data_IF_704237611835
#
_entry.id   IF_704237611835
#
_cell.length_a   1.000
_cell.length_b   1.000
_cell.length_c   1.000
_cell.angle_alpha   90.00
_cell.angle_beta   90.00
_cell.angle_gamma   90.00
#
_symmetry.space_group_name_H-M   'P 1'
#
loop_
_entity.id
_entity.type
_entity.pdbx_description
1 polymer ?
#
# COMPACT_ATOMS: atom_id res chain seq x y z
N UNK A 1 10.41 -36.94 2.72
CA UNK A 1 10.03 -37.65 4.16
C UNK A 1 10.39 -38.29 5.00
N UNK A 2 10.69 -38.43 6.20
CA UNK A 2 11.23 -39.43 7.20
C UNK A 2 10.20 -40.13 8.33
N UNK A 3 10.31 -40.94 8.67
CA UNK A 3 9.26 -41.37 9.82
C UNK A 3 8.40 -41.56 9.75
N UNK A 4 7.19 -41.47 8.54
CA UNK A 4 5.93 -41.51 8.44
C UNK A 4 5.20 -42.45 9.11
N UNK A 5 4.46 -42.36 10.11
CA UNK A 5 4.16 -43.54 10.82
C UNK A 5 2.59 -43.29 11.17
N UNK A 6 1.76 -44.33 11.27
CA UNK A 6 0.12 -44.29 11.09
C UNK A 6 0.58 -44.31 12.45
N UNK A 7 0.83 -43.78 13.52
CA UNK A 7 1.09 -43.73 15.33
C UNK A 7 0.46 -42.92 15.70
N UNK A 8 -0.28 -42.69 16.70
CA UNK A 8 -0.78 -41.86 17.70
C UNK A 8 0.72 -40.66 18.19
N UNK A 9 0.20 -39.39 18.36
CA UNK A 9 1.53 -38.37 18.56
C UNK A 9 2.83 -38.64 17.43
N UNK A 10 2.91 -39.30 16.02
CA UNK A 10 3.76 -39.61 15.75
C UNK A 10 3.81 -38.67 14.65
N UNK A 11 5.06 -37.69 14.68
CA UNK A 11 5.80 -36.85 13.58
C UNK A 11 6.41 -37.33 12.86
N UNK A 12 6.50 -37.00 11.32
CA UNK A 12 7.08 -36.99 10.43
C UNK A 12 8.52 -36.09 10.08
N UNK A 13 9.30 -36.27 9.72
CA UNK A 13 10.08 -34.44 9.28
C UNK A 13 9.91 -34.84 7.84
N UNK A 14 9.41 -33.40 7.70
CA UNK A 14 9.34 -32.61 6.34
C UNK A 14 10.75 -31.73 5.90
N UNK A 15 11.59 -32.07 4.45
CA UNK A 15 11.99 -31.55 3.81
C UNK A 15 11.86 -31.32 2.47
N UNK A 16 11.73 -30.06 1.95
CA UNK A 16 11.84 -30.08 0.70
C UNK A 16 12.30 -28.84 -0.03
N UNK A 17 12.86 -29.32 -1.13
CA UNK A 17 13.46 -27.88 -1.88
C UNK A 17 13.04 -27.97 -3.11
N UNK A 18 13.19 -26.67 -3.41
CA UNK A 18 12.31 -26.67 -5.13
C UNK A 18 13.17 -25.38 -5.52
N UNK A 19 13.67 -25.70 -6.72
CA UNK A 19 14.36 -24.36 -7.53
C UNK A 19 13.04 -23.86 -8.76
N UNK A 20 13.05 -22.36 -8.55
CA UNK A 20 12.02 -22.07 -9.33
C UNK A 20 12.89 -20.86 -10.12
N UNK A 21 12.90 -21.22 -11.92
CA UNK A 21 13.23 -20.01 -12.99
C UNK A 21 15.06 -20.00 -12.82
N UNK A 22 15.84 -20.80 -12.50
CA UNK A 22 17.10 -20.48 -12.11
C UNK A 22 17.59 -19.77 -10.99
N UNK A 23 16.82 -18.90 -10.57
CA UNK A 23 17.41 -18.10 -9.23
C UNK A 23 16.50 -18.19 -7.76
N UNK A 24 15.32 -18.79 -8.46
CA UNK A 24 13.84 -18.93 -6.78
C UNK A 24 14.32 -19.81 -6.89
N UNK A 25 14.36 -19.69 -5.07
CA UNK A 25 14.49 -21.35 -4.55
C UNK A 25 12.70 -21.08 -3.53
N UNK A 26 12.03 -22.34 -3.13
CA UNK A 26 11.12 -22.35 -1.85
C UNK A 26 11.89 -23.67 -1.46
N UNK A 27 11.69 -23.35 0.04
CA UNK A 27 11.84 -24.24 1.30
C UNK A 27 10.89 -24.52 2.12
N UNK A 28 10.58 -25.56 2.11
CA UNK A 28 9.43 -25.88 3.60
C UNK A 28 10.67 -26.91 4.67
N UNK A 29 10.37 -26.52 5.63
CA UNK A 29 11.10 -27.46 6.57
C UNK A 29 10.27 -27.48 8.39
N UNK A 30 10.02 -29.08 8.59
CA UNK A 30 9.53 -29.02 9.52
C UNK A 30 9.02 -30.20 10.34
N UNK A 31 7.69 -30.22 10.90
CA UNK A 31 7.05 -31.95 10.70
C UNK A 31 5.65 -31.68 10.96
N UNK A 32 5.22 -33.12 10.44
CA UNK A 32 3.88 -33.04 10.25
C UNK A 32 3.40 -34.65 11.26
N UNK A 33 2.09 -34.53 11.89
CA UNK A 33 1.55 -35.56 12.60
C UNK A 33 0.21 -36.03 11.45
N UNK A 34 -0.06 -37.59 11.15
CA UNK A 34 -1.21 -37.68 10.66
C UNK A 34 -2.52 -37.92 12.18
N UNK A 35 -2.35 -38.68 12.93
CA UNK A 35 -3.17 -38.65 14.59
C UNK A 35 -2.42 -38.11 15.44
N UNK A 36 -2.76 -37.06 16.13
CA UNK A 36 -3.70 -35.62 15.68
C UNK A 36 -2.90 -35.20 14.16
N UNK A 37 -4.32 -34.83 13.45
CA UNK A 37 -3.57 -34.13 12.08
C UNK A 37 -2.95 -32.95 12.47
N UNK A 38 -1.38 -32.58 12.41
CA UNK A 38 -0.52 -31.44 12.53
C UNK A 38 0.29 -31.54 11.96
N UNK A 39 0.70 -29.97 12.10
CA UNK A 39 1.57 -29.40 11.25
C UNK A 39 2.82 -28.19 11.61
N UNK A 40 4.29 -28.27 11.70
CA UNK A 40 4.80 -27.44 12.10
C UNK A 40 5.74 -27.12 11.23
N UNK A 41 5.54 -25.96 10.05
CA UNK A 41 6.22 -25.98 8.96
C UNK A 41 7.05 -24.21 9.14
N UNK A 42 8.02 -24.59 8.88
CA UNK A 42 8.86 -23.16 7.99
C UNK A 42 8.61 -22.89 6.54
N UNK A 43 8.30 -22.26 6.40
CA UNK A 43 8.17 -21.89 5.24
C UNK A 43 9.44 -20.90 3.99
N UNK A 44 10.09 -20.67 3.25
CA UNK A 44 10.61 -19.40 3.01
C UNK A 44 10.90 -19.41 1.42
N UNK A 45 10.52 -18.15 0.86
CA UNK A 45 10.83 -17.98 -0.70
C UNK A 45 11.96 -17.30 -0.52
N UNK A 46 13.11 -17.38 -1.66
CA UNK A 46 14.32 -16.71 -2.17
C UNK A 46 13.95 -16.44 -3.11
N UNK A 47 14.15 -14.95 -3.54
CA UNK A 47 15.10 -14.44 -5.07
C UNK A 47 13.79 -14.90 -5.93
N UNK A 48 12.65 -14.69 -5.53
CA UNK A 48 11.69 -15.14 -6.90
C UNK A 48 11.26 -14.23 -7.67
N UNK A 49 11.70 -13.79 -9.08
CA UNK A 49 11.23 -13.21 -10.31
C UNK A 49 10.19 -12.37 -10.49
N UNK A 50 9.21 -11.49 -9.81
CA UNK A 50 8.37 -10.90 -10.46
C UNK A 50 8.24 -10.64 -12.18
N UNK A 51 9.03 -10.92 -12.66
CA UNK A 51 8.66 -11.37 -14.13
C UNK A 51 7.89 -12.48 -14.41
N UNK A 52 8.26 -13.30 -13.77
CA UNK A 52 7.69 -14.45 -14.09
C UNK A 52 6.50 -14.61 -13.90
N UNK A 53 5.85 -13.63 -13.13
CA UNK A 53 4.22 -13.45 -12.97
C UNK A 53 3.26 -12.85 -14.10
N UNK A 54 3.78 -11.77 -14.96
CA UNK A 54 3.81 -11.24 -15.89
C UNK A 54 2.13 -12.24 -16.56
N UNK A 55 2.34 -12.79 -16.95
CA UNK A 55 1.19 -13.31 -17.98
C UNK A 55 0.04 -12.84 -16.88
N UNK A 56 0.00 -13.47 -15.34
CA UNK A 56 -0.95 -12.77 -14.19
C UNK A 56 -1.31 -11.86 -14.52
N UNK A 57 -0.55 -10.81 -13.96
CA UNK A 57 -0.50 -9.47 -14.19
C UNK A 57 -1.23 -9.10 -15.56
N UNK A 58 -1.01 -9.23 -16.74
CA UNK A 58 -1.29 -8.97 -17.98
C UNK A 58 -3.14 -9.10 -18.05
N UNK A 59 -3.56 -10.00 -16.85
CA UNK A 59 -5.11 -9.99 -16.99
C UNK A 59 -5.69 -8.86 -16.27
N UNK A 60 -4.94 -8.40 -15.41
CA UNK A 60 -5.27 -7.09 -14.11
C UNK A 60 -4.51 -5.75 -14.65
N UNK A 61 -3.64 -5.90 -15.63
CA UNK A 61 -3.06 -4.49 -15.42
C UNK A 61 -2.56 -4.52 -16.66
N UNK A 62 -2.92 -2.95 -17.31
CA UNK A 62 -1.90 -2.46 -18.80
C UNK A 62 -0.69 -2.11 -18.35
N UNK A 63 0.01 -3.08 -17.54
CA UNK A 63 1.65 -2.68 -17.09
C UNK A 63 2.56 -3.59 -17.30
N UNK A 64 3.82 -3.60 -17.82
CA UNK A 64 4.81 -4.49 -17.87
C UNK A 64 5.70 -4.21 -16.38
N UNK A 65 6.20 -5.44 -15.45
CA UNK A 65 7.16 -5.48 -14.92
C UNK A 65 8.19 -5.86 -15.20
N UNK A 66 8.94 -4.42 -14.96
CA UNK A 66 10.25 -4.52 -15.79
C UNK A 66 11.07 -4.73 -14.69
N UNK A 67 11.12 -5.24 -13.54
CA UNK A 67 12.33 -5.92 -12.84
C UNK A 67 11.25 -5.89 -11.57
N UNK A 68 11.88 -6.76 -10.77
CA UNK A 68 11.26 -7.13 -8.57
C UNK A 68 11.68 -8.59 -8.66
N UNK A 69 12.11 -8.25 -7.07
CA UNK A 69 12.56 -9.67 -6.66
C UNK A 69 11.61 -10.19 -5.00
N UNK A 70 11.20 -10.78 -5.53
CA UNK A 70 10.59 -11.79 -3.95
C UNK A 70 10.95 -11.70 -3.01
N UNK A 71 11.11 -11.99 -1.38
CA UNK A 71 11.44 -13.03 -0.20
C UNK A 71 10.91 -12.94 0.09
N UNK A 72 9.85 -14.32 0.84
CA UNK A 72 9.63 -14.17 2.12
C UNK A 72 9.52 -15.38 2.74
N UNK A 73 9.34 -14.97 4.15
CA UNK A 73 9.52 -16.60 5.08
C UNK A 73 8.13 -16.31 6.44
N UNK A 74 8.33 -17.29 7.01
CA UNK A 74 7.08 -17.72 8.50
C UNK A 74 7.55 -19.00 8.45
N UNK A 75 6.64 -19.17 9.85
CA UNK A 75 6.28 -20.22 10.02
C UNK A 75 4.49 -20.57 10.48
N UNK A 76 4.19 -22.26 9.86
CA UNK A 76 2.85 -22.44 9.92
C UNK A 76 2.42 -23.19 10.75
N UNK A 77 1.66 -23.26 11.37
CA UNK A 77 1.28 -23.99 12.83
C UNK A 77 -0.50 -24.58 12.02
N UNK A 78 0.07 -25.54 12.06
CA UNK A 78 -1.56 -26.42 11.84
C UNK A 78 -2.08 -27.19 12.49
N UNK A 79 -3.25 -27.46 13.62
CA UNK A 79 -3.35 -28.61 14.27
C UNK A 79 -5.30 -28.99 13.95
N UNK A 80 -5.22 -29.99 13.42
CA UNK A 80 -6.77 -30.55 13.44
C UNK A 80 -7.23 -31.27 15.04
N UNK A 81 -8.45 -30.76 15.40
CA UNK A 81 -8.92 -31.29 16.82
C UNK A 81 -10.19 -31.12 16.75
N UNK A 82 -11.40 -32.30 17.13
CA UNK A 82 -12.57 -31.99 16.76
C UNK A 82 -13.51 -31.50 15.62
N UNK A 83 -12.64 -31.85 14.62
CA UNK A 83 -13.28 -31.34 13.46
C UNK A 83 -13.47 -29.78 13.25
N UNK A 84 -12.51 -29.03 13.91
CA UNK A 84 -11.92 -27.73 13.80
C UNK A 84 -10.83 -27.63 13.42
N UNK A 85 -10.09 -26.43 12.21
CA UNK A 85 -9.34 -26.53 11.93
C UNK A 85 -8.85 -25.48 12.41
N UNK A 86 -7.11 -25.29 13.68
CA UNK A 86 -6.79 -24.37 14.42
C UNK A 86 -5.49 -24.11 13.57
N UNK A 87 -5.20 -22.69 12.72
CA UNK A 87 -3.76 -22.22 12.00
C UNK A 87 -3.56 -20.82 12.63
N UNK A 88 -2.52 -20.96 12.59
CA UNK A 88 -1.74 -19.71 12.88
C UNK A 88 -0.50 -19.41 12.02
N UNK A 89 -0.54 -18.18 11.53
CA UNK A 89 1.41 -17.81 10.73
C UNK A 89 2.42 -17.29 11.93
N UNK A 90 2.91 -17.20 11.96
CA UNK A 90 3.86 -16.60 12.93
C UNK A 90 5.25 -15.99 12.24
N UNK A 91 5.82 -15.08 13.10
CA UNK A 91 6.77 -14.41 12.47
C UNK A 91 7.52 -14.67 10.53
N UNK A 92 6.36 -13.77 9.73
CA UNK A 92 6.03 -13.69 8.77
C UNK A 92 6.40 -12.38 8.31
N UNK A 93 7.55 -12.54 7.75
CA UNK A 93 8.15 -11.57 6.43
C UNK A 93 7.88 -11.85 5.12
N UNK A 94 7.96 -10.59 4.23
CA UNK A 94 7.47 -10.43 3.03
C UNK A 94 8.54 -9.51 2.38
N UNK A 95 9.59 -9.46 1.92
CA UNK A 95 10.22 -8.10 1.13
C UNK A 95 10.14 -8.24 -0.16
N UNK A 96 10.24 -7.09 -1.27
CA UNK A 96 10.01 -7.08 -2.00
C UNK A 96 11.30 -5.75 -2.28
N UNK A 97 12.21 -6.27 -3.58
CA UNK A 97 13.77 -5.29 -4.02
C UNK A 97 13.43 -5.01 -5.10
N UNK A 98 13.89 -3.41 -5.58
CA UNK A 98 14.33 -3.59 -6.95
C UNK A 98 12.72 -3.50 -8.05
N UNK A 99 11.64 -3.25 -7.56
CA UNK A 99 10.49 -3.08 -8.00
C UNK A 99 10.70 -2.26 -8.85
N UNK A 100 9.93 -2.54 -10.12
CA UNK A 100 10.15 -1.22 -11.38
C UNK A 100 8.68 -2.23 -12.50
N UNK A 101 7.86 -0.58 -12.81
CA UNK A 101 7.18 -0.91 -13.60
C UNK A 101 6.71 0.09 -14.53
N UNK A 102 6.82 -0.37 -15.62
CA UNK A 102 6.61 0.40 -16.95
C UNK A 102 5.31 0.71 -17.64
N UNK A 103 5.23 1.35 -18.58
CA UNK A 103 3.66 1.28 -19.40
C UNK A 103 4.08 0.20 -20.35
N UNK A 104 2.97 -0.69 -21.02
CA UNK A 104 3.07 -1.97 -21.60
C UNK A 104 3.83 -1.12 -22.66
N UNK A 105 4.28 -2.23 -23.46
CA UNK A 105 5.36 -2.17 -24.83
C UNK A 105 6.08 -0.50 -24.67
N UNK A 106 6.72 -0.46 -23.72
CA UNK A 106 7.23 1.23 -23.26
C UNK A 106 8.44 0.75 -22.62
N UNK A 107 9.78 1.31 -22.82
CA UNK A 107 10.67 0.85 -21.68
C UNK A 107 10.64 2.45 -20.60
N UNK A 108 9.55 3.03 -20.76
CA UNK A 108 9.59 3.97 -19.40
C UNK A 108 9.34 3.46 -18.56
N UNK A 109 10.08 3.51 -17.17
CA UNK A 109 9.27 3.39 -15.72
C UNK A 109 8.85 4.29 -15.52
N UNK A 110 7.21 3.82 -14.73
CA UNK A 110 6.53 5.12 -13.96
C UNK A 110 6.38 4.90 -12.49
N UNK A 111 6.98 3.62 -12.18
CA UNK A 111 6.85 3.47 -10.72
C UNK A 111 8.18 2.39 -10.57
N UNK A 112 8.91 2.85 -9.59
CA UNK A 112 10.13 2.00 -8.74
C UNK A 112 10.26 2.50 -7.11
N UNK A 113 10.24 0.95 -6.73
CA UNK A 113 10.33 0.83 -5.55
C UNK A 113 11.25 0.02 -5.16
N UNK A 114 12.47 0.57 -4.52
CA UNK A 114 13.87 -0.07 -4.59
C UNK A 114 13.38 -1.25 -3.36
N UNK A 115 13.02 -0.77 -2.10
CA UNK A 115 12.42 -1.36 -0.82
C UNK A 115 11.52 -1.29 -0.41
N UNK A 116 10.40 -2.41 -0.18
CA UNK A 116 9.76 -2.62 0.47
C UNK A 116 9.32 -3.81 1.94
N UNK A 117 9.06 -3.64 2.91
CA UNK A 117 8.93 -5.26 3.55
C UNK A 117 7.82 -4.72 4.53
N UNK A 118 6.88 -6.20 5.17
CA UNK A 118 6.09 -6.83 5.78
C UNK A 118 6.84 -7.29 7.00
N UNK A 119 7.20 -7.08 8.22
CA UNK A 119 7.80 -7.81 8.89
C UNK A 119 7.00 -7.93 10.21
N UNK A 120 7.28 -9.32 11.04
CA UNK A 120 6.15 -9.78 12.01
C UNK A 120 4.82 -10.12 11.35
N UNK A 121 4.38 -10.39 10.69
CA UNK A 121 3.28 -10.53 10.05
C UNK A 121 2.72 -12.35 11.23
N UNK A 122 2.06 -12.05 11.85
CA UNK A 122 0.87 -13.27 12.72
C UNK A 122 -0.31 -13.00 12.01
N UNK A 123 -1.11 -14.10 12.04
CA UNK A 123 -2.18 -14.49 12.00
C UNK A 123 -2.76 -15.51 12.36
N UNK A 124 -3.99 -15.46 13.28
CA UNK A 124 -4.32 -16.42 14.33
C UNK A 124 -6.10 -16.87 13.74
N UNK A 125 -6.19 -18.12 12.90
CA UNK A 125 -7.74 -18.34 12.61
C UNK A 125 -8.46 -18.44 13.62
N UNK A 126 -8.24 -19.29 14.55
CA UNK A 126 -9.20 -18.72 15.70
C UNK A 126 -9.79 -17.85 15.99
N UNK A 127 -8.63 -16.94 16.63
CA UNK A 127 -9.38 -15.64 17.48
C UNK A 127 -9.52 -14.43 16.25
N UNK A 128 -9.62 -14.91 14.43
CA UNK A 128 -9.74 -13.86 13.48
C UNK A 128 -9.01 -12.87 13.82
N UNK A 129 -7.10 -12.90 14.33
CA UNK A 129 -6.14 -11.99 14.14
C UNK A 129 -5.70 -11.32 13.69
N UNK A 130 -4.83 -10.82 12.77
CA UNK A 130 -3.93 -10.56 12.01
C UNK A 130 -3.08 -9.12 12.60
N UNK A 131 -1.82 -9.45 13.08
CA UNK A 131 -0.79 -8.42 13.23
C UNK A 131 -0.09 -8.42 12.75
N UNK A 132 0.50 -7.56 12.44
CA UNK A 132 1.91 -6.61 11.61
C UNK A 132 2.78 -5.76 12.45
N UNK A 133 3.75 -6.21 12.60
CA UNK A 133 4.82 -5.32 13.55
C UNK A 133 5.24 -3.88 12.96
N UNK A 134 5.89 -4.37 11.37
CA UNK A 134 6.02 -3.01 10.72
C UNK A 134 5.95 -3.29 9.33
N UNK A 135 5.44 -2.34 8.41
CA UNK A 135 5.69 -1.94 7.13
C UNK A 135 6.92 -0.86 6.86
N UNK A 136 7.74 -1.06 5.79
CA UNK A 136 8.72 -0.35 5.77
C UNK A 136 8.64 -0.21 4.17
N UNK A 137 8.96 0.83 3.72
CA UNK A 137 9.28 1.06 2.25
C UNK A 137 10.04 2.55 1.95
N UNK A 138 10.98 2.36 1.21
CA UNK A 138 12.01 3.71 0.58
C UNK A 138 12.57 3.96 -0.51
N UNK A 139 12.82 4.75 -0.42
CA UNK A 139 13.50 5.28 -2.36
C UNK A 139 12.23 5.51 -3.36
N UNK A 140 11.00 5.14 -3.13
CA UNK A 140 10.40 4.85 -4.53
C UNK A 140 10.05 6.35 -5.26
N UNK A 141 10.12 6.04 -6.33
CA UNK A 141 9.35 7.37 -7.48
C UNK A 141 8.79 6.65 -8.16
N UNK A 142 7.91 7.94 -8.37
CA UNK A 142 6.43 7.44 -9.70
C UNK A 142 6.42 8.94 -10.34
N UNK A 143 6.55 8.01 -11.81
CA UNK A 143 6.18 9.32 -12.80
C UNK A 143 4.71 9.65 -13.24
N UNK A 144 4.21 10.55 -12.89
CA UNK A 144 2.45 10.63 -13.53
C UNK A 144 2.00 11.70 -14.08
N UNK A 145 1.25 11.81 -15.03
CA UNK A 145 0.70 12.80 -15.74
C UNK A 145 -0.86 13.11 -16.33
N UNK A 146 -0.98 13.85 -16.54
CA UNK A 146 -2.57 13.96 -16.89
C UNK A 146 -2.34 14.60 -17.96
N UNK A 147 -3.28 13.43 -19.45
CA UNK A 147 -3.07 13.87 -20.43
C UNK A 147 -3.99 14.94 -20.99
N UNK A 148 -4.24 15.05 -22.31
CA UNK A 148 -4.80 16.21 -22.38
C UNK A 148 -6.18 16.10 -22.73
N UNK A 149 -6.64 14.91 -22.95
CA UNK A 149 -8.15 14.45 -22.69
C UNK A 149 -8.38 14.65 -20.87
N UNK A 150 -7.70 14.90 -19.96
CA UNK A 150 -7.56 14.99 -18.61
C UNK A 150 -7.79 13.91 -17.90
N UNK A 151 -7.05 12.26 -18.48
CA UNK A 151 -6.88 11.17 -17.78
C UNK A 151 -5.68 10.82 -17.14
N UNK A 152 -5.79 10.41 -15.79
CA UNK A 152 -4.31 10.26 -15.66
C UNK A 152 -3.60 8.74 -16.27
N UNK A 153 -2.59 9.06 -16.21
CA UNK A 153 -1.70 7.88 -16.64
C UNK A 153 -1.46 6.47 -16.18
N UNK A 154 -1.75 6.35 -14.99
CA UNK A 154 -1.92 5.58 -13.22
C UNK A 154 -2.95 5.04 -13.21
N UNK A 155 -4.43 5.43 -14.32
CA UNK A 155 -5.66 4.97 -14.12
C UNK A 155 -5.61 4.37 -15.49
N UNK A 156 -4.84 4.59 -16.28
CA UNK A 156 -4.84 3.45 -17.88
C UNK A 156 -4.06 1.98 -17.33
N UNK A 157 -3.19 2.39 -16.65
CA UNK A 157 -2.70 1.05 -16.19
C UNK A 157 -3.80 -0.21 -15.69
N UNK A 158 -5.20 0.58 -15.37
CA UNK A 158 -5.85 -0.90 -15.29
C UNK A 158 -6.97 -0.66 -16.30
N UNK A 159 -7.37 -2.44 -16.25
CA UNK A 159 -7.76 -2.47 -17.53
C UNK A 159 -9.23 -1.56 -17.34
N UNK A 160 -9.51 -1.36 -18.64
CA UNK A 160 -11.24 -0.85 -18.88
C UNK A 160 -12.40 -1.78 -18.09
N UNK A 161 -12.29 -3.11 -17.88
CA UNK A 161 -13.03 -3.93 -17.09
C UNK A 161 -13.12 -3.50 -15.60
N UNK A 162 -11.89 -3.22 -15.21
CA UNK A 162 -12.14 -3.17 -13.66
C UNK A 162 -11.86 -1.58 -13.34
N UNK A 163 -12.45 -0.90 -13.85
CA UNK A 163 -12.79 0.63 -14.05
C UNK A 163 -14.30 0.71 -13.43
N UNK A 164 -15.03 -0.22 -14.38
CA UNK A 164 -16.52 0.06 -14.16
C UNK A 164 -16.78 -0.49 -12.76
N UNK A 165 -17.36 -0.09 -12.17
CA UNK A 165 -17.98 -0.62 -10.84
C UNK A 165 -18.68 -2.22 -11.68
N UNK A 166 -18.77 -3.00 -10.57
CA UNK A 166 -19.40 -4.15 -10.94
C UNK A 166 -20.75 -3.70 -10.62
N UNK A 167 -21.31 -3.78 -11.38
CA UNK A 167 -23.12 -3.78 -11.46
C UNK A 167 -23.38 -5.21 -11.06
N UNK A 168 -24.00 -5.35 -9.40
CA UNK A 168 -24.34 -6.61 -8.80
C UNK A 168 -25.35 -6.97 -9.89
N UNK A 169 -25.16 -7.79 -11.07
CA UNK A 169 -26.33 -8.96 -11.42
C UNK A 169 -26.67 -9.18 -9.88
N UNK A 170 -27.69 -8.83 -9.95
CA UNK A 170 -29.23 -9.44 -8.86
C UNK A 170 -29.54 -10.84 -9.86
N UNK A 171 -28.73 -12.12 -9.13
CA UNK A 171 -29.11 -13.42 -10.10
C UNK A 171 -29.40 -13.92 -8.43
N UNK A 172 -31.06 -13.88 -8.80
CA UNK A 172 -31.72 -14.47 -7.76
C UNK A 172 -31.91 -16.02 -7.41
N UNK A 173 -30.28 -16.13 -6.66
CA UNK A 173 -30.26 -17.16 -5.97
C UNK A 173 -29.98 -16.81 -4.83
N UNK A 174 -30.71 -17.49 -3.30
CA UNK A 174 -30.70 -17.43 -2.38
C UNK A 174 -29.28 -18.77 -2.15
N UNK A 175 -28.30 -18.07 -1.98
CA UNK A 175 -27.54 -18.75 -1.22
C UNK A 175 -27.92 -18.74 0.00
N UNK A 176 -27.36 -19.84 0.78
CA UNK A 176 -27.89 -19.89 2.27
C UNK A 176 -26.21 -18.76 2.83
N UNK A 177 -27.02 -17.98 3.56
CA UNK A 177 -25.93 -16.83 4.40
C UNK A 177 -24.96 -17.84 4.82
N UNK A 178 -23.53 -17.55 4.65
CA UNK A 178 -22.68 -17.96 5.46
C UNK A 178 -23.04 -17.78 7.00
N UNK A 179 -23.14 -18.70 8.23
CA UNK A 179 -23.18 -18.11 9.40
C UNK A 179 -22.32 -17.03 9.74
N UNK A 180 -22.55 -15.79 10.15
CA UNK A 180 -21.92 -14.59 10.39
C UNK A 180 -20.47 -15.50 11.36
N UNK A 181 -19.23 -15.09 10.44
CA UNK A 181 -18.08 -15.57 11.35
C UNK A 181 -17.73 -14.22 12.44
N UNK A 182 -16.95 -13.97 12.80
CA UNK A 182 -16.85 -12.61 13.58
C UNK A 182 -15.69 -12.21 12.58
N UNK A 183 -15.99 -11.03 12.37
CA UNK A 183 -14.90 -9.92 11.83
C UNK A 183 -13.58 -10.11 11.92
N UNK A 184 -12.64 -10.02 11.04
CA UNK A 184 -10.97 -9.98 11.04
C UNK A 184 -11.03 -8.37 11.99
N UNK A 185 -9.97 -8.76 13.07
CA UNK A 185 -9.40 -8.03 13.46
C UNK A 185 -7.81 -7.71 13.19
N UNK A 186 -7.96 -6.18 12.71
CA UNK A 186 -6.34 -6.12 12.09
C UNK A 186 -5.66 -4.82 12.42
N UNK A 187 -4.52 -5.30 12.87
CA UNK A 187 -3.56 -4.12 13.64
C UNK A 187 -2.03 -4.25 12.83
N UNK A 188 -2.12 -3.11 12.17
CA UNK A 188 -0.16 -2.61 11.85
C UNK A 188 -0.12 -1.64 12.94
N UNK A 189 1.28 -1.94 13.65
CA UNK A 189 1.91 -1.59 14.82
C UNK A 189 2.65 -0.36 14.33
N UNK A 190 3.30 -0.35 13.20
CA UNK A 190 4.32 0.84 12.50
C UNK A 190 4.23 0.69 10.91
N UNK A 191 3.92 1.66 10.33
CA UNK A 191 4.49 2.11 9.13
C UNK A 191 5.28 2.99 8.87
N UNK A 192 5.94 2.75 8.27
CA UNK A 192 7.62 3.65 7.70
C UNK A 192 7.83 3.65 6.09
N UNK A 193 7.25 5.12 5.74
CA UNK A 193 7.49 5.34 4.27
C UNK A 193 8.83 6.61 4.44
N UNK A 194 9.99 6.44 3.75
CA UNK A 194 10.83 7.05 3.64
C UNK A 194 11.63 7.17 2.27
N UNK A 195 12.32 8.61 1.75
CA UNK A 195 12.32 9.06 0.96
C UNK A 195 11.81 8.70 -0.58
N UNK A 196 10.16 8.78 -0.09
CA UNK A 196 9.37 8.93 -1.41
C UNK A 196 9.69 10.15 -2.10
N UNK A 197 8.91 10.08 -3.78
CA UNK A 197 9.23 10.77 -4.75
C UNK A 197 8.37 10.85 -5.55
N UNK A 198 7.56 11.84 -5.91
CA UNK A 198 6.82 11.89 -7.33
C UNK A 198 6.93 13.05 -8.47
N UNK A 199 6.82 13.00 -9.37
CA UNK A 199 6.53 13.74 -10.60
C UNK A 199 5.44 13.72 -10.60
N UNK A 200 4.92 15.26 -10.89
CA UNK A 200 3.22 14.95 -11.72
C UNK A 200 3.08 15.70 -12.69
N UNK A 201 2.94 15.80 -14.09
CA UNK A 201 3.30 16.80 -14.84
C UNK A 201 1.23 16.86 -15.41
N UNK A 202 0.84 18.04 -15.30
CA UNK A 202 -0.36 18.11 -15.93
C UNK A 202 -0.34 18.79 -17.44
N UNK A 203 -0.54 17.70 -18.23
CA UNK A 203 0.21 18.05 -19.74
C UNK A 203 -1.81 18.76 -20.51
N UNK A 204 -3.09 18.68 -19.68
CA UNK A 204 -3.78 19.14 -19.94
C UNK A 204 -4.03 20.87 -20.41
N UNK A 205 -3.11 21.45 -19.72
CA UNK A 205 -3.17 22.57 -20.13
C UNK A 205 -1.86 23.50 -21.22
N UNK A 206 -2.20 24.17 -21.55
CA UNK A 206 -1.91 24.94 -22.78
C UNK A 206 -0.08 24.63 -22.51
N UNK A 207 0.34 25.61 -21.71
CA UNK A 207 1.49 25.09 -21.06
C UNK A 207 1.38 23.98 -19.71
N UNK A 208 2.47 22.84 -20.13
CA UNK A 208 2.45 21.75 -18.68
C UNK A 208 2.73 22.10 -18.04
N UNK A 209 1.87 21.95 -16.63
CA UNK A 209 2.28 22.40 -15.19
C UNK A 209 3.41 21.15 -14.46
N UNK A 210 4.38 21.20 -13.91
CA UNK A 210 5.02 19.94 -13.40
C UNK A 210 5.27 20.65 -11.86
N UNK A 211 4.98 19.54 -10.84
CA UNK A 211 5.00 19.39 -9.82
C UNK A 211 5.67 18.07 -9.41
N UNK A 212 6.64 18.42 -8.80
CA UNK A 212 7.76 17.61 -7.88
C UNK A 212 7.19 17.47 -6.25
N UNK A 213 7.12 16.16 -5.61
CA UNK A 213 6.93 16.12 -4.58
C UNK A 213 8.39 15.09 -4.37
N UNK A 214 9.01 15.35 -3.41
CA UNK A 214 10.00 15.01 -2.96
C UNK A 214 10.54 14.70 -1.45
N UNK A 215 11.27 13.71 -0.77
CA UNK A 215 11.96 13.44 0.60
C UNK A 215 10.38 12.91 1.47
N UNK A 216 9.38 12.65 0.85
CA UNK A 216 8.37 12.21 1.74
C UNK A 216 8.43 11.15 2.32
N UNK A 217 8.22 11.39 4.01
CA UNK A 217 8.31 10.65 4.68
C UNK A 217 6.83 10.71 5.26
N UNK A 218 6.41 9.32 5.87
CA UNK A 218 5.16 9.01 6.31
C UNK A 218 5.73 7.69 8.07
N UNK A 219 4.82 8.44 8.93
CA UNK A 219 5.03 7.25 10.04
C UNK A 219 3.76 7.29 10.35
N UNK A 220 3.37 6.39 10.55
CA UNK A 220 1.81 5.75 10.92
C UNK A 220 1.47 4.94 12.20
N UNK A 221 1.42 5.11 13.54
CA UNK A 221 1.27 3.93 14.41
C UNK A 221 0.08 3.52 15.13
N UNK A 222 -0.18 2.24 15.09
CA UNK A 222 -1.25 1.54 15.52
C UNK A 222 -2.56 1.82 14.61
N UNK A 223 -2.09 1.17 13.80
CA UNK A 223 -3.59 1.33 12.78
C UNK A 223 -4.25 -0.14 12.63
N UNK A 224 -5.29 -0.29 13.00
CA UNK A 224 -6.41 -1.29 12.95
C UNK A 224 -7.80 -0.44 12.96
N UNK A 225 -8.62 -2.05 12.35
CA UNK A 225 -9.61 -2.17 12.22
C UNK A 225 -10.90 -2.04 12.85
N UNK A 226 -11.01 -1.78 14.26
CA UNK A 226 -11.24 -2.05 15.16
C UNK A 226 -12.37 -0.80 15.03
N UNK A 227 -13.24 -0.44 15.57
CA UNK A 227 -14.70 0.37 15.73
C UNK A 227 -13.55 1.92 16.81
N UNK A 228 -14.01 2.84 16.08
CA UNK A 228 -13.24 4.19 16.92
C UNK A 228 -12.29 4.43 17.09
N UNK A 229 -11.52 3.04 16.65
CA UNK A 229 -9.67 3.14 16.58
C UNK A 229 -9.09 4.64 16.24
N UNK A 230 -7.90 4.62 16.54
CA UNK A 230 -7.04 6.01 16.09
C UNK A 230 -5.30 5.39 16.39
N UNK A 231 -5.08 6.26 15.04
CA UNK A 231 -3.50 5.73 14.37
C UNK A 231 -2.99 6.95 15.00
N UNK A 232 -2.37 6.88 15.10
CA UNK A 232 -1.49 8.21 15.05
C UNK A 232 -0.27 8.61 13.57
N UNK A 233 -0.65 9.73 12.99
CA UNK A 233 -0.01 10.11 11.64
C UNK A 233 0.73 11.42 11.54
N UNK A 234 2.14 11.18 11.10
CA UNK A 234 2.96 11.84 11.22
C UNK A 234 3.75 11.70 9.32
N UNK A 235 3.48 13.01 8.73
CA UNK A 235 4.08 13.11 7.64
C UNK A 235 4.93 14.31 7.60
N UNK A 236 6.28 14.43 6.61
CA UNK A 236 6.72 15.25 6.04
C UNK A 236 6.98 15.22 5.04
N UNK A 237 6.88 16.28 4.04
CA UNK A 237 7.32 15.95 2.05
C UNK A 237 8.11 18.03 1.95
N UNK A 238 8.36 17.76 0.46
CA UNK A 238 8.96 18.87 0.25
C UNK A 238 8.05 18.86 -1.46
N UNK A 239 7.83 20.08 -1.58
CA UNK A 239 7.13 20.25 -2.65
C UNK A 239 8.18 21.47 -3.16
N UNK A 240 8.24 20.91 -4.89
CA UNK A 240 9.06 21.89 -5.67
C UNK A 240 10.15 21.72 -5.08
N UNK A 241 11.00 21.25 -4.36
CA UNK A 241 12.20 21.59 -4.29
C UNK A 241 12.18 22.70 -2.83
N UNK A 242 11.54 23.46 -2.90
CA UNK A 242 11.49 24.93 -1.80
C UNK A 242 10.30 24.85 -0.72
N UNK A 243 9.26 24.39 -1.06
CA UNK A 243 8.38 24.11 -0.05
C UNK A 243 8.24 23.06 0.84
N UNK A 244 8.10 23.28 2.19
CA UNK A 244 8.12 21.95 3.11
C UNK A 244 6.06 21.83 3.46
N UNK A 245 5.94 20.69 3.68
CA UNK A 245 4.25 20.06 4.19
C UNK A 245 4.62 19.53 5.14
N UNK A 246 4.14 19.46 6.41
CA UNK A 246 3.98 18.93 7.85
C UNK A 246 2.56 18.73 7.96
N UNK A 247 2.66 17.31 8.51
CA UNK A 247 0.92 16.79 8.61
C UNK A 247 1.02 15.78 10.21
N UNK A 248 0.79 16.34 11.05
CA UNK A 248 1.01 15.67 12.52
C UNK A 248 -0.86 15.49 12.82
N UNK A 249 -1.18 14.10 13.77
CA UNK A 249 -2.11 13.99 14.41
C UNK A 249 -2.83 12.45 14.34
N UNK A 250 -4.22 12.22 14.01
CA UNK A 250 -4.31 11.13 13.94
C UNK A 250 -5.21 10.47 13.06
N UNK A 251 -5.76 9.34 12.45
CA UNK A 251 -6.78 8.99 11.44
C UNK A 251 -7.34 7.58 12.22
N UNK A 252 -9.01 7.92 11.81
CA UNK A 252 -9.18 6.01 11.80
C UNK A 252 -9.89 5.40 10.86
N UNK A 253 -9.85 4.53 10.77
CA UNK A 253 -10.42 4.02 9.57
C UNK A 253 -12.22 3.63 9.46
N UNK A 254 -12.52 3.24 10.82
CA UNK A 254 -14.30 2.62 10.92
C UNK A 254 -14.48 3.54 12.39
N UNK A 255 -15.07 4.37 12.64
CA UNK A 255 -15.93 5.53 10.77
C UNK A 255 -14.70 5.68 10.25
N UNK A 256 -14.40 6.35 9.16
CA UNK A 256 -13.20 7.10 8.51
C UNK A 256 -13.40 8.46 9.16
N UNK A 257 -12.12 8.58 9.61
CA UNK A 257 -11.96 9.80 10.62
C UNK A 257 -10.70 10.56 10.55
N UNK A 258 -10.08 11.72 10.32
CA UNK A 258 -8.94 12.45 10.71
C UNK A 258 -9.25 13.95 11.38
N UNK A 259 -7.95 14.00 12.21
CA UNK A 259 -8.03 14.99 13.12
C UNK A 259 -6.38 15.37 13.16
N UNK A 260 -5.86 16.44 12.25
CA UNK A 260 -4.78 16.52 11.56
C UNK A 260 -4.17 18.00 11.46
N UNK A 261 -3.24 18.35 12.19
CA UNK A 261 -2.67 19.68 11.80
C UNK A 261 -1.77 19.55 10.63
N UNK A 262 -2.22 20.81 9.76
CA UNK A 262 -1.17 20.95 8.57
C UNK A 262 -0.20 22.13 8.56
N UNK A 263 1.18 22.20 8.52
CA UNK A 263 1.61 23.23 8.31
C UNK A 263 2.19 23.18 6.87
N UNK A 264 2.59 24.16 6.58
CA UNK A 264 2.74 24.42 4.70
C UNK A 264 4.06 25.59 4.83
N UNK A 265 5.06 25.82 4.45
CA UNK A 265 6.13 26.43 4.32
C UNK A 265 6.75 27.04 3.29
N UNK A 266 6.77 28.17 2.90
CA UNK A 266 7.14 28.47 1.82
C UNK A 266 6.89 28.05 0.27
N UNK A 267 5.66 27.56 0.48
CA UNK A 267 5.29 27.01 -1.34
C UNK A 267 5.24 27.89 -2.55
N UNK A 268 6.43 27.80 -3.38
CA UNK A 268 6.43 28.97 -4.11
C UNK A 268 5.32 29.12 -5.69
N UNK A 269 4.87 30.44 -5.58
CA UNK A 269 3.68 30.76 -6.18
C UNK A 269 3.54 30.56 -7.91
N UNK A 270 4.70 30.88 -8.32
CA UNK A 270 5.51 30.65 -9.62
C UNK A 270 5.17 29.38 -10.28
N UNK A 271 5.40 28.15 -9.17
CA UNK A 271 4.93 26.94 -9.75
C UNK A 271 3.70 26.64 -10.14
N UNK A 272 2.94 27.37 -9.74
CA UNK A 272 1.55 27.29 -10.33
C UNK A 272 0.72 27.96 -11.58
N UNK A 273 2.04 29.12 -11.74
CA UNK A 273 1.80 29.84 -12.98
C UNK A 273 0.67 29.23 -14.25
N UNK A 274 1.35 28.25 -14.73
CA UNK A 274 0.29 27.27 -16.04
C UNK A 274 -1.47 27.38 -15.53
N UNK A 275 -1.54 27.24 -14.20
CA UNK A 275 -2.80 27.30 -14.00
C UNK A 275 -3.97 28.53 -14.12
N UNK A 276 -2.59 29.69 -13.46
CA UNK A 276 -3.70 30.62 -13.58
C UNK A 276 -3.05 31.38 -15.14
N UNK A 277 -2.52 31.04 -15.79
CA UNK A 277 -2.76 31.71 -16.84
C UNK A 277 -4.10 31.29 -17.77
N UNK A 278 -4.74 29.57 -17.02
CA UNK A 278 -5.82 29.34 -17.61
C UNK A 278 -6.98 30.41 -17.33
N UNK A 279 -7.07 31.16 -16.53
CA UNK A 279 -8.10 31.88 -16.29
C UNK A 279 -7.89 33.72 -15.92
N UNK A 280 -6.50 34.23 -15.95
CA UNK A 280 -5.94 35.30 -15.74
C UNK A 280 -4.83 35.37 -17.14
N UNK A 281 -5.11 36.79 -17.45
CA UNK A 281 -3.85 37.37 -17.92
C UNK A 281 -2.76 38.10 -17.04
N UNK A 282 -2.06 37.37 -16.07
CA UNK A 282 -1.33 37.39 -15.38
C UNK A 282 0.06 37.20 -15.17
N UNK A 283 0.69 37.51 -14.73
CA UNK A 283 2.26 36.34 -14.51
C UNK A 283 2.91 36.76 -13.91
N UNK A 284 2.81 35.74 -12.31
CA UNK A 284 3.19 35.81 -11.39
C UNK A 284 5.09 35.51 -11.28
N UNK A 285 5.26 37.31 -11.01
CA UNK A 285 6.77 37.21 -10.73
C UNK A 285 7.74 36.72 -9.89
N UNK A 286 7.09 36.56 -8.64
CA UNK A 286 7.50 35.68 -7.10
C UNK A 286 6.12 35.80 -6.43
N UNK A 287 6.90 35.14 -5.50
CA UNK A 287 5.59 35.27 -4.06
C UNK A 287 5.67 33.85 -3.49
N UNK A 288 5.94 33.36 -2.36
CA UNK A 288 5.60 32.03 -1.69
C UNK A 288 3.83 32.19 -0.38
N UNK A 289 3.60 31.24 0.04
CA UNK A 289 2.36 31.15 0.51
C UNK A 289 3.01 30.21 1.56
N UNK A 290 2.46 30.39 3.10
CA UNK A 290 2.78 29.68 4.44
C UNK A 290 1.27 29.61 4.78
N UNK A 291 1.14 28.47 5.53
CA UNK A 291 -0.21 28.44 6.18
C UNK A 291 0.14 26.93 7.39
N UNK A 292 -0.97 27.40 8.33
CA UNK A 292 -0.91 26.79 9.27
C UNK A 292 -2.21 26.62 9.89
N UNK A 293 -2.94 25.08 10.01
CA UNK A 293 -4.12 24.92 10.40
C UNK A 293 -4.86 23.23 10.51
N UNK A 294 -5.73 23.27 11.20
CA UNK A 294 -6.58 21.94 11.52
C UNK A 294 -7.31 21.60 10.42
N UNK A 295 -7.47 20.29 10.28
CA UNK A 295 -8.56 19.23 9.05
C UNK A 295 -9.04 18.55 10.19
N UNK A 296 -10.38 18.39 10.19
CA UNK A 296 -10.97 18.11 10.83
C UNK A 296 -11.63 17.09 10.11
N UNK A 297 -11.91 15.90 9.89
CA UNK A 297 -12.86 15.28 8.69
C UNK A 297 -13.20 14.06 9.57
N UNK A 298 -14.69 13.86 9.22
CA UNK A 298 -15.78 12.43 9.66
C UNK A 298 -16.23 12.14 8.85
N UNK A 299 -15.85 10.69 8.11
CA UNK A 299 -16.95 10.06 7.50
C UNK A 299 -18.21 9.56 8.66
N UNK A 300 -19.05 10.16 7.50
CA UNK A 300 -20.46 9.70 7.80
C UNK A 300 -21.45 9.42 6.27
N UNK A 301 -22.29 8.09 6.60
CA UNK A 301 -22.57 7.27 5.20
C UNK A 301 -23.51 8.70 4.57
N UNK A 302 -22.91 8.55 3.47
CA UNK A 302 -23.20 9.30 2.27
C UNK A 302 -23.10 10.89 2.35
N UNK A 303 -22.82 11.38 3.76
CA UNK A 303 -21.48 12.78 3.88
C UNK A 303 -21.08 12.86 4.52
N UNK A 304 -19.72 13.20 3.76
CA UNK A 304 -18.38 13.49 4.48
C UNK A 304 -18.56 14.56 5.11
N UNK A 305 -18.00 15.28 6.34
CA UNK A 305 -18.04 16.27 7.10
C UNK A 305 -16.73 16.96 6.82
N UNK A 306 -16.48 18.41 6.64
CA UNK A 306 -14.78 18.36 6.31
C UNK A 306 -14.84 19.73 7.22
N UNK A 307 -13.92 20.12 8.35
CA UNK A 307 -13.77 21.14 8.55
C UNK A 307 -12.26 21.65 8.91
N UNK A 308 -11.97 23.05 8.65
CA UNK A 308 -11.02 23.76 8.02
C UNK A 308 -10.62 24.90 8.80
N UNK A 309 -9.92 24.70 9.76
CA UNK A 309 -10.02 26.19 10.35
C UNK A 309 -8.19 26.60 10.76
N UNK A 310 -7.89 27.85 10.26
CA UNK A 310 -6.25 28.17 9.93
C UNK A 310 -5.91 29.73 9.73
N UNK A 311 -4.15 30.11 9.32
CA UNK A 311 -3.80 31.29 9.19
C UNK A 311 -3.00 30.87 7.91
N UNK A 312 -3.34 31.78 6.76
CA UNK A 312 -2.69 31.84 5.68
C UNK A 312 -1.83 32.99 5.39
N UNK A 313 -0.98 33.13 5.28
CA UNK A 313 0.44 34.27 4.89
C UNK A 313 0.96 34.14 3.07
N UNK A 314 0.76 35.07 2.34
CA UNK A 314 1.32 35.74 1.28
C UNK A 314 2.71 36.63 1.26
N UNK A 315 4.03 36.20 1.30
CA UNK A 315 4.79 37.04 1.12
C UNK A 315 5.51 37.10 -0.24
N UNK A 316 6.06 38.38 -0.73
CA UNK A 316 6.56 38.74 -1.45
C UNK A 316 5.69 38.75 -2.83
N UNK A 317 4.69 38.96 -2.69
CA UNK A 317 3.99 38.55 -4.26
C UNK A 317 4.38 39.57 -5.08
N UNK A 318 4.56 39.12 -6.43
CA UNK A 318 4.81 40.17 -7.91
C UNK A 318 3.87 39.93 -8.71
N UNK A 319 2.87 40.29 -9.52
CA UNK A 319 2.53 40.06 -10.59
C UNK A 319 2.94 41.17 -11.48
#
# INVERSE_FOLDING_TARGET
VENLENKKDSKAKIALALQINQAGTVKVNGTAGIDPLSADLEVSSDKIALKDVQPYVDTALNAQIASGIISSKGRILYQGKDDTLHVKLEDGVFELTDFQLAEKGKDKVIISIPSFSVIGIGADVDTHEIVVEQVKTAGARIESWIAPDGTLNLQSLLMPDLQKPKEEKKTGATEPKPAASSPWHAIIQKIEVNDWGATIEDRALSKPARITVDDVTVRIENLENKKNSKAKVDLALQLNRAGTVKVNGSAGIDPLSADLEVLSDKIALKAFQPYVDTALNAQIASGTTSSKGRILYKGKEGQPQIRYQGELSLDGLEI
#
